data_IF_007993741254
#
_entry.id   IF_007993741254
#
_cell.length_a   1.000
_cell.length_b   1.000
_cell.length_c   1.000
_cell.angle_alpha   90.00
_cell.angle_beta   90.00
_cell.angle_gamma   90.00
#
_symmetry.space_group_name_H-M   'P 1'
#
loop_
_entity.id
_entity.type
_entity.pdbx_description
1 polymer ?
#
# COMPACT_ATOMS: atom_id res chain seq x y z
N UNK A 1 52.02 44.53 27.71
CA UNK A 1 52.16 42.64 27.70
C UNK A 1 51.91 41.77 26.10
N UNK A 2 52.66 41.27 25.79
CA UNK A 2 53.24 40.72 24.67
C UNK A 2 52.10 39.75 24.35
N UNK A 3 50.89 39.29 24.00
CA UNK A 3 50.26 38.07 24.04
C UNK A 3 51.25 37.25 23.14
N UNK A 4 52.77 36.18 23.30
CA UNK A 4 53.52 35.59 22.90
C UNK A 4 51.61 34.26 22.14
N UNK A 5 51.66 34.72 21.16
CA UNK A 5 50.67 33.30 20.18
C UNK A 5 51.76 32.05 20.15
N UNK A 6 51.53 31.33 21.04
CA UNK A 6 52.17 29.71 20.72
C UNK A 6 51.90 28.81 20.01
N UNK A 7 53.10 29.09 19.06
CA UNK A 7 52.58 28.24 17.90
C UNK A 7 52.35 26.37 17.84
N UNK A 8 51.40 26.12 17.25
CA UNK A 8 51.15 24.75 17.54
C UNK A 8 50.18 24.27 16.19
N UNK A 9 49.94 22.68 15.90
CA UNK A 9 49.32 22.42 14.99
C UNK A 9 47.58 22.43 15.26
N UNK A 10 46.97 23.11 13.90
CA UNK A 10 46.06 23.14 13.97
C UNK A 10 44.78 22.27 15.32
N UNK A 11 44.23 23.28 15.72
CA UNK A 11 42.95 22.49 16.64
C UNK A 11 41.66 23.38 16.38
N UNK A 12 40.71 22.46 17.19
CA UNK A 12 39.23 22.92 16.93
C UNK A 12 38.83 22.69 15.87
N UNK A 13 39.22 21.93 14.75
CA UNK A 13 38.82 21.31 13.87
C UNK A 13 37.53 21.66 13.46
N UNK A 14 36.48 22.27 12.77
CA UNK A 14 35.09 22.00 12.58
C UNK A 14 34.87 22.00 11.29
N UNK A 15 33.79 20.92 10.82
CA UNK A 15 33.50 20.46 9.40
C UNK A 15 32.11 20.66 9.65
N UNK A 16 31.31 21.84 8.72
CA UNK A 16 30.28 21.91 8.64
C UNK A 16 29.44 21.57 7.08
N UNK A 17 28.12 20.98 6.79
CA UNK A 17 27.16 20.89 8.13
C UNK A 17 27.84 19.67 8.51
N UNK A 18 27.69 19.43 10.16
CA UNK A 18 28.00 18.29 10.87
C UNK A 18 26.82 16.83 10.34
N UNK A 19 25.70 17.66 9.94
CA UNK A 19 24.83 16.17 9.54
C UNK A 19 24.13 17.11 8.16
N UNK A 20 24.25 16.15 6.94
CA UNK A 20 23.21 16.47 5.86
C UNK A 20 22.22 15.38 5.19
N UNK A 21 21.41 15.70 4.99
CA UNK A 21 20.57 14.65 3.98
C UNK A 21 20.62 15.32 2.92
N UNK A 22 20.71 14.18 1.57
CA UNK A 22 21.08 15.23 0.16
C UNK A 22 20.61 14.12 -0.78
N UNK A 23 20.20 13.97 -1.97
CA UNK A 23 19.82 12.89 -2.97
C UNK A 23 21.19 12.96 -3.60
N UNK A 24 20.61 11.48 -4.32
CA UNK A 24 21.85 10.75 -5.30
C UNK A 24 22.50 11.66 -6.17
N UNK A 25 23.72 11.59 -6.13
CA UNK A 25 24.55 12.57 -7.54
C UNK A 25 24.42 14.22 -7.19
N UNK A 26 23.98 14.36 -6.25
CA UNK A 26 23.83 16.00 -6.16
C UNK A 26 25.30 16.75 -5.00
N UNK A 27 25.78 17.30 -5.54
CA UNK A 27 27.03 18.25 -5.15
C UNK A 27 26.71 18.77 -3.63
N UNK A 28 27.48 18.63 -2.38
CA UNK A 28 27.71 18.72 -1.25
C UNK A 28 28.93 19.64 -1.47
N UNK A 29 28.72 20.54 -0.63
CA UNK A 29 29.42 21.94 -0.28
C UNK A 29 30.17 21.21 1.29
N UNK A 30 31.01 21.06 1.55
CA UNK A 30 31.62 20.73 3.23
C UNK A 30 32.39 22.46 3.31
N UNK A 31 32.36 22.62 4.32
CA UNK A 31 33.23 24.20 5.17
C UNK A 31 34.01 23.33 6.42
N UNK A 32 35.23 23.59 6.16
CA UNK A 32 35.75 22.98 7.48
C UNK A 32 36.95 24.62 7.79
N UNK A 33 37.11 24.55 9.42
CA UNK A 33 37.58 25.63 9.71
C UNK A 33 38.15 25.20 11.26
N UNK A 34 39.59 25.74 11.44
CA UNK A 34 40.47 25.23 12.48
C UNK A 34 41.19 26.58 13.00
N UNK A 35 41.15 25.99 14.28
CA UNK A 35 42.40 27.24 14.92
C UNK A 35 43.81 27.28 15.17
N UNK A 36 44.44 27.43 14.46
CA UNK A 36 46.74 28.02 14.13
C UNK A 36 46.94 28.81 14.38
N UNK A 37 47.84 28.71 14.96
CA UNK A 37 48.97 29.61 14.85
C UNK A 37 50.45 28.83 14.46
N UNK A 38 51.27 28.96 13.30
CA UNK A 38 50.81 29.91 12.40
C UNK A 38 49.41 29.01 11.68
N UNK A 39 48.80 30.27 10.65
CA UNK A 39 47.69 30.15 9.78
C UNK A 39 47.58 28.55 9.44
N UNK A 40 46.29 27.66 9.02
CA UNK A 40 46.56 26.85 8.14
C UNK A 40 46.80 26.90 6.89
N UNK A 41 47.42 26.08 6.71
CA UNK A 41 48.49 25.73 5.09
C UNK A 41 47.21 24.85 4.18
N UNK A 42 46.64 24.03 4.83
CA UNK A 42 45.94 22.69 4.05
C UNK A 42 44.69 22.16 4.67
N UNK A 43 43.57 22.10 3.62
CA UNK A 43 42.37 21.52 4.52
C UNK A 43 42.10 20.04 3.77
N UNK A 44 42.72 19.10 4.26
CA UNK A 44 42.20 17.75 3.67
C UNK A 44 41.11 17.17 3.83
N UNK A 45 40.05 16.61 2.93
CA UNK A 45 38.88 16.00 2.86
C UNK A 45 38.98 14.37 2.67
N UNK A 46 38.30 13.90 3.53
CA UNK A 46 38.57 12.12 3.30
C UNK A 46 37.29 12.25 3.03
N UNK A 47 36.66 11.28 2.81
CA UNK A 47 35.68 9.78 2.61
C UNK A 47 35.20 8.69 3.49
N UNK A 48 35.27 8.46 4.87
CA UNK A 48 35.88 6.73 4.69
C UNK A 48 37.28 7.23 4.79
N UNK A 49 38.18 6.20 4.43
CA UNK A 49 39.15 6.21 4.26
C UNK A 49 39.65 6.60 2.89
N UNK A 50 39.13 7.06 2.36
CA UNK A 50 39.19 8.11 0.11
C UNK A 50 39.62 8.99 0.52
N UNK A 51 40.58 9.73 0.33
CA UNK A 51 41.32 11.16 0.04
C UNK A 51 39.99 11.40 -1.18
N UNK A 52 39.68 12.55 -1.13
CA UNK A 52 38.77 13.10 -2.34
C UNK A 52 40.13 14.32 -2.66
N UNK A 53 41.15 14.63 -1.60
CA UNK A 53 41.74 16.72 -2.09
C UNK A 53 41.85 17.59 -1.04
N UNK A 54 42.53 18.37 -1.21
CA UNK A 54 42.95 19.37 -0.08
C UNK A 54 42.48 21.07 -0.96
N UNK A 55 42.60 21.87 -0.18
CA UNK A 55 42.89 23.43 -0.82
C UNK A 55 43.45 24.05 0.87
N UNK A 56 43.39 25.74 -0.05
CA UNK A 56 43.99 26.49 1.18
C UNK A 56 42.61 27.36 2.35
N UNK A 57 41.63 27.11 0.73
CA UNK A 57 39.82 27.72 2.01
C UNK A 57 39.64 26.87 2.75
N UNK A 58 39.32 25.82 2.42
CA UNK A 58 38.46 25.26 3.68
C UNK A 58 36.80 24.66 2.84
N UNK A 59 37.15 24.86 1.58
CA UNK A 59 36.04 24.67 1.01
C UNK A 59 36.06 23.74 0.26
N UNK A 60 35.32 22.46 0.14
CA UNK A 60 35.10 21.53 -0.45
C UNK A 60 34.25 20.99 -1.45
N UNK A 61 34.02 20.47 -2.48
CA UNK A 61 32.75 20.41 -2.91
C UNK A 61 33.22 18.59 -3.31
N UNK A 62 31.78 17.58 -3.30
CA UNK A 62 31.84 17.01 -3.78
C UNK A 62 30.99 16.11 -4.42
N UNK A 63 30.99 15.28 -4.75
CA UNK A 63 29.05 14.35 -5.20
C UNK A 63 28.95 13.63 -4.05
N UNK A 64 27.80 13.46 -3.74
CA UNK A 64 27.28 12.43 -3.14
C UNK A 64 26.83 10.80 -3.89
N UNK A 65 27.54 10.15 -3.95
CA UNK A 65 27.57 8.67 -5.26
C UNK A 65 27.11 7.24 -4.11
N UNK A 66 26.96 7.00 -2.97
CA UNK A 66 26.96 5.47 -2.66
C UNK A 66 25.48 6.00 -1.67
N UNK A 67 24.62 5.10 -2.30
CA UNK A 67 22.87 4.98 -1.32
C UNK A 67 23.71 4.60 0.27
N UNK A 68 23.21 5.69 1.41
CA UNK A 68 23.55 5.36 2.38
C UNK A 68 23.96 6.38 3.35
N UNK A 69 25.04 5.65 4.09
CA UNK A 69 25.77 6.79 5.32
C UNK A 69 26.96 7.24 4.25
N UNK A 70 27.55 8.39 4.43
CA UNK A 70 28.69 8.97 4.17
C UNK A 70 29.72 9.47 5.26
N UNK A 71 30.22 9.18 5.66
CA UNK A 71 31.46 9.91 6.88
C UNK A 71 32.71 10.39 6.53
N UNK A 72 32.23 11.60 6.31
CA UNK A 72 33.48 12.83 5.56
C UNK A 72 33.95 13.19 6.85
N UNK A 73 35.26 13.19 6.79
CA UNK A 73 36.60 13.91 7.74
C UNK A 73 37.17 14.75 6.50
N UNK A 74 37.54 15.94 7.00
CA UNK A 74 38.49 17.07 6.97
C UNK A 74 39.80 17.13 8.38
N UNK A 75 40.58 17.19 7.78
CA UNK A 75 41.86 17.31 8.87
C UNK A 75 42.60 18.67 7.94
N UNK A 76 42.72 19.88 8.98
CA UNK A 76 43.46 20.79 8.94
C UNK A 76 45.11 20.32 9.27
N UNK A 77 45.86 21.43 8.54
CA UNK A 77 47.16 21.44 8.73
C UNK A 77 48.48 22.62 8.55
N UNK A 78 48.92 22.64 9.39
CA UNK A 78 50.07 23.90 9.01
C UNK A 78 51.50 23.29 8.80
N UNK A 79 52.82 24.12 9.43
CA UNK A 79 54.22 23.87 9.24
C UNK A 79 54.04 22.83 10.37
N UNK A 80 53.33 22.97 12.14
CA UNK A 80 53.89 22.30 12.44
C UNK A 80 53.11 21.00 12.65
N UNK A 81 52.20 20.52 11.63
CA UNK A 81 51.71 19.34 11.16
C UNK A 81 50.14 19.19 11.29
N UNK A 82 49.65 18.44 11.40
CA UNK A 82 48.11 17.79 11.11
C UNK A 82 47.05 17.82 12.43
N UNK A 83 46.22 18.40 12.60
CA UNK A 83 45.07 18.43 13.14
C UNK A 83 44.43 17.13 13.48
N UNK A 84 43.25 17.15 14.70
CA UNK A 84 42.83 16.06 14.54
C UNK A 84 41.90 16.04 13.47
N UNK A 85 40.75 14.81 13.16
CA UNK A 85 39.99 15.15 12.03
C UNK A 85 38.42 15.56 12.82
N UNK A 86 37.63 16.06 11.76
CA UNK A 86 36.74 16.95 12.38
C UNK A 86 35.32 16.05 11.40
N UNK A 87 34.10 15.47 11.40
CA UNK A 87 33.26 14.77 11.09
C UNK A 87 32.05 15.64 10.42
N UNK A 88 31.50 14.82 9.17
CA UNK A 88 30.15 15.09 8.69
C UNK A 88 29.80 13.69 8.66
N UNK A 89 28.08 13.56 8.66
CA UNK A 89 27.56 12.66 8.30
C UNK A 89 26.47 13.02 7.34
N UNK A 90 27.03 12.37 6.14
CA UNK A 90 26.27 13.26 5.05
C UNK A 90 25.05 11.52 4.49
N UNK A 91 24.20 11.70 4.88
CA UNK A 91 22.91 10.74 4.35
C UNK A 91 22.16 11.22 3.10
N UNK A 92 22.45 9.89 1.88
CA UNK A 92 22.53 9.67 0.50
C UNK A 92 20.95 9.09 0.20
N UNK A 93 19.91 10.13 -0.13
CA UNK A 93 18.59 9.76 -0.35
C UNK A 93 18.70 9.14 -1.66
N UNK A 94 17.97 8.21 -2.24
CA UNK A 94 18.23 7.78 -3.82
C UNK A 94 16.61 6.95 -3.80
N UNK A 95 17.22 5.58 -4.36
CA UNK A 95 16.14 4.22 -4.89
C UNK A 95 15.46 3.89 -3.69
N UNK A 96 14.26 4.12 -3.92
CA UNK A 96 13.16 3.17 -3.04
C UNK A 96 13.06 1.92 -2.71
N UNK A 97 14.35 1.25 -2.08
CA UNK A 97 13.52 -0.43 -2.22
C UNK A 97 12.49 -0.37 -0.72
N UNK A 98 10.99 -1.16 -1.84
CA UNK A 98 9.88 -1.54 -0.90
C UNK A 98 9.89 -3.00 -0.59
N UNK A 99 9.44 -3.59 0.11
CA UNK A 99 8.78 -5.08 0.49
C UNK A 99 7.32 -4.91 0.71
N UNK A 100 6.11 -5.24 -0.05
CA UNK A 100 5.05 -5.16 0.03
C UNK A 100 4.18 -6.45 0.55
N UNK A 101 2.89 -6.13 1.18
CA UNK A 101 2.47 -7.62 1.65
C UNK A 101 1.11 -7.01 1.73
N UNK A 102 0.11 -8.18 2.06
CA UNK A 102 -1.39 -8.02 2.80
C UNK A 102 -1.43 -9.19 3.59
N UNK A 103 -1.75 -8.78 4.59
CA UNK A 103 -1.88 -9.95 5.75
C UNK A 103 -0.50 -10.76 6.14
N UNK A 104 0.49 -10.03 6.39
CA UNK A 104 1.64 -11.45 6.31
C UNK A 104 1.93 -11.84 4.87
N UNK A 105 1.62 -11.89 3.99
CA UNK A 105 1.58 -12.51 2.57
C UNK A 105 1.96 -11.48 1.95
N UNK A 106 3.61 -11.60 1.31
CA UNK A 106 4.32 -11.23 -0.03
C UNK A 106 3.25 -11.05 -1.45
N UNK A 107 2.44 -10.82 -1.37
CA UNK A 107 1.04 -10.51 -2.39
C UNK A 107 0.84 -8.96 -2.30
N UNK A 108 0.18 -8.56 -3.84
CA UNK A 108 -0.46 -7.21 -4.21
C UNK A 108 -1.96 -7.51 -4.43
N UNK A 109 -3.01 -9.03 -4.46
CA UNK A 109 -3.99 -9.10 -5.14
C UNK A 109 -4.62 -9.76 -3.44
N UNK A 110 -5.62 -9.74 -3.09
CA UNK A 110 -5.88 -10.39 -2.20
C UNK A 110 -7.77 -10.65 -2.23
N UNK A 111 -8.07 -11.94 -2.23
CA UNK A 111 -9.69 -12.04 -2.13
C UNK A 111 -10.03 -12.57 -0.62
N UNK A 112 -10.54 -11.80 0.09
CA UNK A 112 -11.21 -11.61 1.51
C UNK A 112 -12.54 -11.72 1.75
N UNK A 113 -13.30 -12.11 3.12
CA UNK A 113 -14.35 -12.08 3.38
C UNK A 113 -14.82 -10.99 4.01
N UNK A 114 -16.08 -10.46 3.49
CA UNK A 114 -16.86 -9.36 4.47
C UNK A 114 -16.60 -9.37 5.99
N UNK A 115 -15.96 -8.78 6.36
CA UNK A 115 -15.82 -8.63 8.19
C UNK A 115 -14.27 -9.16 8.76
N UNK A 116 -13.88 -9.70 7.55
CA UNK A 116 -12.13 -10.09 7.75
C UNK A 116 -11.50 -8.71 8.07
N UNK A 117 -10.48 -8.87 9.24
CA UNK A 117 -9.45 -7.73 8.97
C UNK A 117 -8.16 -7.83 7.58
N UNK A 118 -8.07 -6.88 7.80
CA UNK A 118 -7.31 -6.81 6.18
C UNK A 118 -6.32 -5.52 6.56
N UNK A 119 -4.78 -6.14 6.15
CA UNK A 119 -3.64 -4.84 6.95
C UNK A 119 -3.13 -4.70 5.43
N UNK A 120 -2.93 -4.06 4.09
CA UNK A 120 -2.02 -3.74 3.34
C UNK A 120 -0.88 -2.90 3.69
N UNK A 121 0.27 -3.25 3.45
CA UNK A 121 1.40 -3.18 4.55
C UNK A 121 2.84 -3.04 3.17
N UNK A 122 3.25 -1.61 2.90
CA UNK A 122 4.48 -1.48 2.53
C UNK A 122 5.50 -1.02 3.29
N UNK A 123 7.18 -2.07 3.47
CA UNK A 123 8.25 -1.38 4.06
C UNK A 123 8.98 -1.09 3.10
N UNK A 124 10.20 0.02 3.59
CA UNK A 124 11.17 0.19 3.15
C UNK A 124 12.27 -0.46 4.18
N UNK A 125 13.34 -0.96 2.55
CA UNK A 125 14.89 -1.22 3.68
C UNK A 125 15.22 0.41 4.30
N UNK A 126 15.69 0.34 5.36
CA UNK A 126 16.47 1.85 5.61
C UNK A 126 15.46 2.45 7.08
N UNK A 127 15.94 3.31 7.17
CA UNK A 127 15.23 4.11 8.34
C UNK A 127 13.77 4.56 7.68
N UNK A 128 12.99 4.60 8.63
CA UNK A 128 11.88 4.86 8.03
C UNK A 128 11.36 6.61 8.62
N UNK A 129 12.38 7.22 9.03
CA UNK A 129 11.96 8.40 9.24
C UNK A 129 12.42 9.52 7.63
N UNK A 130 13.00 9.25 6.56
CA UNK A 130 13.12 9.37 5.36
C UNK A 130 12.04 9.12 4.55
N UNK A 131 10.95 8.77 4.74
CA UNK A 131 9.83 8.17 3.96
C UNK A 131 8.87 8.75 4.54
N UNK A 132 7.83 9.66 3.35
CA UNK A 132 6.42 10.04 3.42
C UNK A 132 5.67 8.66 2.87
N UNK A 133 4.28 8.36 3.45
CA UNK A 133 3.54 7.63 2.70
C UNK A 133 2.31 8.34 1.92
N UNK A 134 1.79 7.87 0.75
CA UNK A 134 0.15 8.24 0.52
C UNK A 134 -0.09 7.24 -0.02
N UNK A 135 -1.63 6.71 0.77
CA UNK A 135 -2.56 6.13 0.11
C UNK A 135 -3.74 6.23 -0.23
N UNK A 136 -3.96 5.72 -1.39
CA UNK A 136 -5.22 6.29 -2.01
C UNK A 136 -6.10 5.14 -2.41
N UNK A 137 -7.25 5.26 -2.85
CA UNK A 137 -7.85 4.34 -3.12
C UNK A 137 -8.54 5.04 -4.61
N UNK A 138 -8.06 4.42 -5.65
CA UNK A 138 -7.69 4.68 -7.37
C UNK A 138 -9.38 5.15 -7.66
N UNK A 139 -10.23 4.82 -7.79
CA UNK A 139 -11.48 4.57 -7.93
C UNK A 139 -11.79 5.86 -8.01
N UNK A 140 -11.91 6.41 -6.50
CA UNK A 140 -12.56 7.84 -5.81
C UNK A 140 -11.40 8.73 -5.88
N UNK A 141 -10.23 8.51 -6.44
CA UNK A 141 -8.81 9.27 -6.02
C UNK A 141 -8.52 9.80 -4.48
N UNK A 142 -9.94 9.39 -3.75
CA UNK A 142 -9.63 9.88 -2.21
C UNK A 142 -7.78 9.52 -1.33
N UNK A 143 -7.63 10.11 -1.01
CA UNK A 143 -6.60 9.89 -0.12
C UNK A 143 -6.96 9.21 1.43
N UNK A 144 -6.69 8.11 1.46
CA UNK A 144 -7.52 7.14 2.49
C UNK A 144 -6.80 7.43 3.96
N UNK A 145 -5.30 7.59 3.68
CA UNK A 145 -4.41 7.46 5.06
C UNK A 145 -3.27 8.02 4.50
N UNK A 146 -2.66 9.01 4.96
CA UNK A 146 -1.26 9.65 4.75
C UNK A 146 -0.35 9.15 6.45
N UNK A 147 1.17 9.34 5.95
CA UNK A 147 1.84 9.28 6.88
C UNK A 147 1.71 7.49 7.65
N UNK A 148 1.47 6.54 7.35
CA UNK A 148 1.61 4.93 7.85
C UNK A 148 2.18 4.43 6.76
N UNK A 149 3.13 3.31 7.27
CA UNK A 149 3.41 1.96 6.27
C UNK A 149 2.29 1.14 5.87
N UNK A 150 1.13 1.45 6.83
CA UNK A 150 0.22 0.55 7.18
C UNK A 150 -1.22 0.84 6.43
N UNK A 151 -1.75 0.34 5.59
CA UNK A 151 -3.54 0.74 5.98
C UNK A 151 -4.60 -0.36 6.48
N UNK A 152 -5.29 -0.55 7.17
CA UNK A 152 -5.72 -1.01 7.96
C UNK A 152 -7.42 -1.43 8.09
N UNK A 153 -8.12 -2.12 7.64
CA UNK A 153 -9.54 -2.44 7.67
C UNK A 153 -9.60 -3.31 8.53
N UNK A 154 -10.49 -2.73 9.63
CA UNK A 154 -10.66 -3.77 11.00
C UNK A 154 -11.45 -4.53 10.98
N UNK A 155 -12.54 -4.28 10.24
CA UNK A 155 -13.38 -5.32 9.41
C UNK A 155 -14.05 -4.66 8.05
N UNK A 156 -13.22 -5.41 7.02
CA UNK A 156 -13.72 -4.98 5.34
C UNK A 156 -14.76 -5.20 4.99
N UNK A 157 -15.55 -4.05 4.37
CA UNK A 157 -16.93 -3.94 3.67
C UNK A 157 -16.96 -4.23 2.06
N UNK A 158 -17.73 -4.96 1.88
CA UNK A 158 -17.82 -4.90 0.33
C UNK A 158 -18.05 -3.64 -0.69
N UNK A 159 -17.94 -2.56 0.27
CA UNK A 159 -17.58 -1.08 -0.62
C UNK A 159 -16.40 -0.77 -0.56
N UNK A 160 -15.47 -1.14 0.51
CA UNK A 160 -13.90 -1.60 0.49
C UNK A 160 -13.57 -2.16 -0.46
N UNK A 161 -14.17 -2.72 -1.52
CA UNK A 161 -13.73 -3.39 -2.72
C UNK A 161 -12.57 -2.49 -3.56
N UNK A 162 -11.80 -3.03 -4.18
CA UNK A 162 -10.92 -2.20 -5.08
C UNK A 162 -9.81 -2.06 -4.95
N UNK A 163 -8.91 -1.45 -6.16
CA UNK A 163 -7.54 -1.01 -6.26
C UNK A 163 -7.14 0.38 -5.18
N UNK A 164 -5.76 -0.02 -4.75
CA UNK A 164 -5.45 0.68 -3.50
C UNK A 164 -4.14 0.91 -4.06
N UNK A 165 -3.16 1.90 -4.24
CA UNK A 165 -2.17 2.72 -4.06
C UNK A 165 -1.27 2.61 -3.44
N UNK A 166 -0.24 2.90 -2.80
CA UNK A 166 0.22 3.67 -1.79
C UNK A 166 1.87 4.07 -2.57
N UNK A 167 1.70 5.33 -2.78
CA UNK A 167 3.32 5.98 -3.03
C UNK A 167 4.14 6.52 -1.74
N UNK A 168 5.16 5.92 -2.00
CA UNK A 168 6.50 6.94 -0.98
C UNK A 168 7.24 7.60 -1.69
N UNK A 169 7.57 8.71 -1.26
CA UNK A 169 8.67 10.09 -1.14
C UNK A 169 9.52 9.86 -0.54
N UNK A 170 10.86 9.92 -0.98
CA UNK A 170 11.47 10.49 0.59
C UNK A 170 11.15 11.86 0.85
N UNK A 171 12.13 12.24 1.82
CA UNK A 171 11.99 13.64 2.49
C UNK A 171 12.13 14.74 1.69
N UNK A 172 13.16 14.99 0.58
CA UNK A 172 13.42 15.97 0.23
C UNK A 172 12.76 15.41 -1.40
N UNK A 173 11.89 15.08 -1.67
CA UNK A 173 11.57 14.51 -3.04
C UNK A 173 12.88 13.74 -4.33
N UNK A 174 13.59 13.44 -3.84
CA UNK A 174 14.81 13.02 -4.60
C UNK A 174 14.26 11.46 -5.48
N UNK A 175 12.97 11.09 -4.92
CA UNK A 175 13.11 9.93 -5.60
C UNK A 175 11.37 9.45 -5.39
N UNK A 176 10.42 8.69 -5.88
CA UNK A 176 9.10 7.84 -5.36
C UNK A 176 8.72 6.66 -5.98
N UNK A 177 7.97 6.13 -5.44
CA UNK A 177 8.00 4.83 -5.62
C UNK A 177 6.40 4.34 -4.98
N UNK A 178 5.25 4.25 -6.62
CA UNK A 178 4.48 3.40 -6.54
C UNK A 178 4.07 1.89 -6.20
N UNK A 179 2.69 1.35 -5.30
CA UNK A 179 2.78 0.29 -5.48
C UNK A 179 1.56 -0.08 -5.37
N UNK A 180 0.92 -0.69 -5.94
CA UNK A 180 -0.58 -1.11 -5.84
C UNK A 180 -0.82 -2.17 -5.44
N UNK A 181 -2.59 -2.48 -4.62
CA UNK A 181 -2.88 -3.71 -4.28
C UNK A 181 -4.28 -3.42 -4.65
N UNK A 182 -4.69 -4.84 -4.97
CA UNK A 182 -6.26 -5.33 -5.23
C UNK A 182 -7.02 -6.02 -4.39
N UNK A 183 -7.99 -5.61 -3.62
CA UNK A 183 -8.70 -6.14 -3.03
C UNK A 183 -10.49 -6.88 -3.49
N UNK A 184 -10.22 -7.98 -3.48
CA UNK A 184 -11.69 -8.44 -3.92
C UNK A 184 -12.44 -8.91 -2.33
N UNK A 185 -13.90 -8.35 -1.97
CA UNK A 185 -14.64 -8.53 -0.64
C UNK A 185 -15.61 -9.61 -1.14
N UNK A 186 -15.77 -10.89 -1.19
CA UNK A 186 -16.53 -12.19 -1.31
C UNK A 186 -17.82 -11.74 0.18
N UNK A 187 -19.10 -12.02 -0.31
CA UNK A 187 -20.13 -12.22 0.78
C UNK A 187 -21.31 -12.53 0.29
N UNK A 188 -21.65 -13.79 1.08
CA UNK A 188 -23.02 -14.25 0.88
C UNK A 188 -24.42 -13.43 0.26
N UNK A 189 -25.10 -14.37 -0.37
CA UNK A 189 -26.22 -13.73 -1.17
C UNK A 189 -26.83 -12.97 -0.07
N UNK A 190 -28.08 -11.80 -0.80
CA UNK A 190 -28.54 -11.20 -0.09
C UNK A 190 -29.51 -10.60 -1.24
N UNK A 191 -31.24 -9.70 -0.42
CA UNK A 191 -31.54 -9.26 -1.00
C UNK A 191 -32.68 -10.07 -2.58
N UNK A 192 -32.70 -11.77 -1.93
CA UNK A 192 -33.15 -12.71 -2.74
C UNK A 192 -34.31 -12.23 -3.25
N UNK A 193 -34.52 -11.71 -4.76
CA UNK A 193 -36.31 -11.80 -5.15
C UNK A 193 -36.47 -13.42 -5.95
N UNK A 194 -37.68 -13.54 -6.19
CA UNK A 194 -38.49 -14.28 -7.18
C UNK A 194 -39.46 -14.04 -7.82
N UNK A 195 -39.54 -13.69 -9.38
CA UNK A 195 -40.58 -13.54 -10.22
C UNK A 195 -40.49 -14.63 -10.81
N UNK A 196 -42.35 -15.01 -11.15
CA UNK A 196 -42.73 -15.78 -11.76
C UNK A 196 -43.62 -15.14 -13.27
N UNK A 197 -42.83 -15.32 -13.87
CA UNK A 197 -44.45 -15.09 -15.44
C UNK A 197 -44.97 -16.38 -16.22
N UNK A 198 -46.34 -16.16 -16.35
CA UNK A 198 -46.44 -14.78 -16.34
C UNK A 198 -47.15 -14.12 -14.52
N UNK A 199 -46.94 -12.79 -15.08
CA UNK A 199 -47.48 -12.75 -13.47
C UNK A 199 -48.76 -12.39 -13.28
N UNK A 200 -49.19 -13.83 -12.72
CA UNK A 200 -50.87 -14.39 -11.98
C UNK A 200 -50.50 -14.97 -11.25
N UNK A 201 -51.85 -14.95 -10.38
CA UNK A 201 -52.06 -16.06 -8.99
C UNK A 201 -52.06 -17.75 -9.32
N UNK A 202 -53.47 -17.55 -10.50
CA UNK A 202 -54.01 -18.64 -10.85
C UNK A 202 -53.98 -19.25 -12.46
N UNK A 203 -53.04 -20.36 -12.71
CA UNK A 203 -53.03 -21.23 -13.99
C UNK A 203 -53.74 -22.44 -14.26
N UNK A 204 -53.53 -22.58 -15.66
CA UNK A 204 -54.42 -23.97 -15.92
C UNK A 204 -53.27 -25.46 -15.78
N UNK A 205 -53.54 -26.11 -15.31
CA UNK A 205 -53.42 -27.59 -15.68
C UNK A 205 -52.40 -27.59 -17.01
N UNK A 206 -50.92 -27.92 -17.02
CA UNK A 206 -50.33 -28.09 -18.44
C UNK A 206 -49.72 -26.72 -18.75
N UNK A 207 -50.05 -25.84 -18.28
CA UNK A 207 -49.10 -24.57 -18.67
C UNK A 207 -47.82 -24.57 -17.92
N UNK A 208 -46.78 -23.94 -18.47
CA UNK A 208 -45.30 -23.12 -18.01
C UNK A 208 -45.50 -22.10 -17.60
N UNK A 209 -44.23 -21.72 -16.30
CA UNK A 209 -44.25 -20.89 -15.82
C UNK A 209 -42.52 -20.92 -16.00
N UNK A 210 -42.23 -19.45 -16.29
CA UNK A 210 -40.76 -19.14 -15.72
C UNK A 210 -40.54 -18.60 -14.83
N UNK A 211 -40.28 -19.04 -14.18
CA UNK A 211 -39.31 -18.13 -12.92
C UNK A 211 -37.48 -17.63 -13.13
N UNK A 212 -37.37 -16.67 -12.26
CA UNK A 212 -36.87 -15.86 -12.44
C UNK A 212 -36.07 -15.24 -10.59
N UNK A 213 -35.00 -16.05 -10.49
CA UNK A 213 -34.23 -15.56 -9.11
C UNK A 213 -33.36 -14.59 -9.01
N UNK A 214 -33.01 -13.88 -8.60
CA UNK A 214 -32.08 -13.20 -7.81
C UNK A 214 -31.56 -12.85 -6.64
N UNK A 215 -30.13 -12.65 -6.57
CA UNK A 215 -29.87 -11.84 -5.25
C UNK A 215 -28.37 -11.12 -5.56
N UNK A 216 -28.20 -10.01 -4.86
CA UNK A 216 -26.73 -9.80 -4.59
C UNK A 216 -25.67 -10.12 -4.00
N UNK A 217 -24.37 -10.67 -4.63
CA UNK A 217 -23.77 -11.75 -3.98
C UNK A 217 -22.55 -11.27 -4.91
N UNK A 218 -21.47 -11.55 -3.58
CA UNK A 218 -19.82 -12.20 -4.61
C UNK A 218 -19.34 -12.94 -3.67
N UNK A 219 -18.67 -14.33 -4.86
CA UNK A 219 -19.26 -14.19 -5.95
C UNK A 219 -20.33 -14.51 -6.32
N UNK A 220 -20.95 -14.59 -7.75
CA UNK A 220 -22.44 -14.77 -8.27
C UNK A 220 -22.83 -16.40 -7.68
N UNK A 221 -24.24 -16.65 -7.35
CA UNK A 221 -24.49 -17.49 -7.08
C UNK A 221 -25.11 -18.45 -8.03
N UNK A 222 -25.05 -20.29 -7.16
CA UNK A 222 -26.14 -21.36 -7.75
C UNK A 222 -27.34 -20.86 -7.19
N UNK A 223 -28.38 -20.50 -7.89
CA UNK A 223 -30.06 -20.82 -6.86
C UNK A 223 -30.46 -22.32 -7.52
N UNK A 224 -31.02 -22.62 -6.13
CA UNK A 224 -31.50 -23.66 -5.95
C UNK A 224 -33.17 -23.86 -5.71
N UNK A 225 -34.27 -23.84 -6.54
CA UNK A 225 -35.56 -23.59 -6.65
C UNK A 225 -36.11 -25.06 -6.01
N UNK A 226 -36.84 -24.94 -5.24
CA UNK A 226 -37.80 -25.87 -4.76
C UNK A 226 -39.33 -25.69 -5.00
N UNK A 227 -39.99 -26.71 -5.21
CA UNK A 227 -41.44 -26.75 -5.28
C UNK A 227 -42.17 -27.37 -3.81
N UNK A 228 -43.28 -27.22 -3.25
CA UNK A 228 -43.44 -27.21 -2.34
C UNK A 228 -42.31 -28.04 -1.35
N UNK A 229 -41.24 -27.55 -1.08
CA UNK A 229 -40.11 -27.97 -0.43
C UNK A 229 -39.62 -29.11 -1.15
N UNK A 230 -40.01 -29.52 -2.29
CA UNK A 230 -38.90 -30.95 -2.82
C UNK A 230 -38.19 -30.26 -3.93
N UNK A 231 -37.09 -30.53 -3.98
CA UNK A 231 -36.26 -30.32 -4.70
C UNK A 231 -36.34 -30.08 -6.04
N UNK A 232 -36.46 -28.70 -7.13
CA UNK A 232 -37.03 -29.04 -8.61
C UNK A 232 -36.11 -29.09 -9.44
N UNK A 233 -34.34 -28.19 -9.34
CA UNK A 233 -33.39 -28.01 -9.96
C UNK A 233 -32.33 -26.68 -9.36
N UNK A 234 -31.24 -26.83 -10.04
CA UNK A 234 -30.85 -25.52 -10.00
C UNK A 234 -30.23 -24.98 -11.16
N UNK A 235 -30.16 -23.68 -10.72
CA UNK A 235 -29.63 -23.06 -12.28
C UNK A 235 -28.07 -21.58 -11.71
N UNK A 236 -26.99 -21.55 -12.39
CA UNK A 236 -26.18 -20.26 -12.67
C UNK A 236 -27.32 -19.06 -12.76
N UNK A 237 -28.04 -18.89 -14.16
CA UNK A 237 -28.63 -17.65 -14.27
C UNK A 237 -29.71 -16.86 -13.47
N UNK A 238 -30.29 -18.10 -12.81
CA UNK A 238 -31.56 -18.00 -11.87
C UNK A 238 -33.26 -18.16 -12.76
N UNK A 239 -32.88 -19.00 -14.17
CA UNK A 239 -33.76 -18.83 -14.64
C UNK A 239 -34.04 -20.08 -14.59
N UNK A 240 -35.41 -20.81 -14.38
CA UNK A 240 -36.49 -22.12 -14.65
C UNK A 240 -37.34 -21.88 -15.71
N UNK A 241 -37.65 -23.00 -16.41
CA UNK A 241 -38.77 -23.46 -16.72
C UNK A 241 -39.85 -24.53 -16.36
N UNK A 242 -40.55 -24.33 -15.80
CA UNK A 242 -42.03 -25.58 -14.60
C UNK A 242 -42.47 -25.44 -15.79
N UNK A 243 -43.18 -26.67 -15.77
CA UNK A 243 -44.43 -27.30 -16.41
C UNK A 243 -45.08 -27.36 -14.95
N UNK A 244 -46.56 -26.76 -14.96
CA UNK A 244 -47.56 -27.14 -13.92
C UNK A 244 -48.28 -28.23 -14.51
N UNK A 245 -47.69 -29.49 -14.21
CA UNK A 245 -48.67 -30.62 -14.83
C UNK A 245 -49.98 -31.34 -14.05
N UNK A 246 -50.07 -30.54 -12.82
CA UNK A 246 -51.00 -31.37 -11.86
C UNK A 246 -51.54 -29.71 -11.27
N UNK A 247 -53.14 -30.08 -10.96
CA UNK A 247 -53.76 -29.26 -10.39
C UNK A 247 -53.36 -29.11 -8.82
N UNK A 248 -53.65 -27.96 -8.03
CA UNK A 248 -53.16 -27.66 -6.84
C UNK A 248 -52.61 -26.68 -6.56
N UNK A 249 -51.89 -26.20 -5.41
CA UNK A 249 -51.38 -25.12 -4.75
C UNK A 249 -49.83 -25.28 -4.86
N UNK A 250 -48.83 -24.77 -5.54
CA UNK A 250 -47.37 -24.66 -5.43
C UNK A 250 -46.43 -23.72 -4.96
N UNK A 251 -46.35 -23.74 -3.99
CA UNK A 251 -45.34 -22.63 -3.45
C UNK A 251 -43.42 -23.13 -3.90
N UNK A 252 -43.32 -22.18 -4.64
CA UNK A 252 -41.99 -21.64 -5.33
C UNK A 252 -40.77 -21.22 -4.65
N UNK A 253 -39.82 -21.80 -4.01
CA UNK A 253 -38.84 -21.38 -3.38
C UNK A 253 -37.09 -21.14 -3.85
N UNK A 254 -36.71 -20.08 -4.51
CA UNK A 254 -35.39 -19.84 -4.32
C UNK A 254 -34.88 -19.84 -3.43
N UNK A 255 -33.59 -20.42 -3.09
CA UNK A 255 -32.46 -20.71 -2.20
C UNK A 255 -31.25 -20.23 -3.02
N UNK A 256 -30.54 -18.99 -3.07
CA UNK A 256 -29.56 -18.53 -3.94
C UNK A 256 -27.98 -19.51 -2.67
N UNK A 257 -27.02 -19.32 -3.18
CA UNK A 257 -25.66 -20.05 -2.21
C UNK A 257 -24.71 -19.60 -2.66
N UNK A 258 -23.60 -19.25 -2.75
CA UNK A 258 -22.19 -19.09 -3.38
C UNK A 258 -21.35 -19.68 -2.28
N UNK A 259 -19.59 -19.26 -2.66
CA UNK A 259 -18.92 -20.15 -1.94
C UNK A 259 -18.68 -19.97 -0.22
N UNK A 260 -19.08 -18.57 -0.24
CA UNK A 260 -18.98 -17.71 0.99
C UNK A 260 -20.65 -18.54 2.22
N UNK A 261 -21.67 -18.70 1.43
CA UNK A 261 -23.13 -19.91 2.00
C UNK A 261 -23.90 -19.08 1.68
N UNK A 262 -24.71 -19.78 2.01
CA UNK A 262 -26.56 -19.43 1.55
C UNK A 262 -26.83 -18.14 1.95
N UNK A 263 -27.40 -17.78 0.87
CA UNK A 263 -28.18 -16.41 1.36
C UNK A 263 -29.57 -16.79 1.66
N UNK A 264 -30.55 -15.29 2.30
CA UNK A 264 -32.00 -15.91 2.67
C UNK A 264 -32.91 -16.12 1.31
N UNK A 265 -33.96 -17.35 1.58
CA UNK A 265 -34.26 -17.67 0.71
C UNK A 265 -36.10 -16.95 -0.28
N UNK A 266 -36.38 -16.97 -1.02
CA UNK A 266 -37.60 -16.33 -1.10
C UNK A 266 -38.36 -17.46 -1.93
N UNK A 267 -40.09 -16.98 -1.25
CA UNK A 267 -41.36 -17.77 -1.71
C UNK A 267 -42.03 -17.08 -2.84
N UNK A 268 -42.28 -17.97 -3.58
CA UNK A 268 -44.03 -17.00 -4.49
C UNK A 268 -44.87 -18.29 -4.44
N UNK A 269 -45.89 -17.90 -4.34
CA UNK A 269 -47.11 -19.24 -4.12
C UNK A 269 -48.24 -18.73 -5.73
N UNK A 270 -48.38 -19.98 -6.00
CA UNK A 270 -49.08 -20.14 -7.40
C UNK A 270 -50.55 -21.36 -7.68
N UNK A 271 -51.68 -20.98 -7.94
CA UNK A 271 -52.64 -21.95 -7.47
C UNK A 271 -53.01 -22.46 -9.28
N UNK A 272 -52.96 -23.84 -9.39
CA UNK A 272 -53.29 -24.32 -10.60
C UNK A 272 -54.43 -25.17 -10.10
N UNK A 273 -55.61 -24.79 -11.24
CA UNK A 273 -56.80 -25.17 -11.36
C UNK A 273 -57.24 -25.97 -12.58
N UNK A 274 -57.73 -27.06 -12.40
CA UNK A 274 -58.31 -28.39 -12.85
C UNK A 274 -59.07 -27.75 -14.35
N UNK A 275 -58.68 -28.92 -14.90
CA UNK A 275 -59.56 -28.63 -16.03
C UNK A 275 -61.17 -28.80 -15.72
#
# INVERSE_FOLDING_TARGET
MSLYLTSDKPKDTLLSPTKLDVCENKAIKLICTADAYPSVKNYSLYNGNIYLGSNSNGQSTTTARSLGWNKFCCVASNELGSGHCAFSDVYVLGNINTLCKINDENTSVAVVKEGDKVVLQCNVTGNESYYIYQWIKVKDSLSVRNDTRQLTFGSINRTDEGYYQVTLRDKLNCSSKTRSFNITVNYKPENTGIKITPDKKDFCEGESININCTSDANPAPVYFLYRNNVFNGSNRDGVFVVKLAENGNYTFTCVPNNRVGVGPDKSKSVTVKGK
#
